data_IF_700184817229
#
_entry.id   IF_700184817229
#
_cell.length_a   1.000
_cell.length_b   1.000
_cell.length_c   1.000
_cell.angle_alpha   90.00
_cell.angle_beta   90.00
_cell.angle_gamma   90.00
#
_symmetry.space_group_name_H-M   'P 1'
#
loop_
_entity.id
_entity.type
_entity.pdbx_description
1 polymer ?
#
# COMPACT_ATOMS: atom_id res chain seq x y z
N UNK A 1 13.76 -15.40 -5.33
CA UNK A 1 13.77 -14.12 -5.10
C UNK A 1 12.21 -13.99 -4.42
N UNK A 2 12.27 -13.09 -3.05
CA UNK A 2 11.05 -13.11 -2.56
C UNK A 2 10.48 -12.14 -3.65
N UNK A 3 9.30 -12.00 -3.92
CA UNK A 3 7.76 -11.29 -4.42
C UNK A 3 8.25 -11.12 -6.24
N UNK A 4 7.42 -12.19 -6.49
CA UNK A 4 7.54 -12.49 -7.86
C UNK A 4 6.57 -11.88 -8.75
N UNK A 5 6.09 -10.70 -8.68
CA UNK A 5 5.13 -10.15 -9.12
C UNK A 5 5.58 -9.32 -10.03
N UNK A 6 4.79 -8.70 -11.31
CA UNK A 6 5.54 -7.75 -12.19
C UNK A 6 4.41 -6.22 -11.53
N UNK A 7 4.49 -5.53 -11.55
CA UNK A 7 4.51 -4.13 -11.78
C UNK A 7 3.41 -3.70 -12.69
N UNK A 8 2.07 -3.39 -12.10
CA UNK A 8 1.15 -2.84 -13.29
C UNK A 8 0.77 -1.53 -13.10
N UNK A 9 0.51 -0.86 -12.12
CA UNK A 9 0.48 0.53 -12.10
C UNK A 9 0.63 0.73 -10.35
N UNK A 10 1.18 2.25 -10.55
CA UNK A 10 0.97 2.63 -9.10
C UNK A 10 0.08 3.42 -8.22
N UNK A 11 -0.64 4.12 -9.09
CA UNK A 11 -1.80 5.06 -8.48
C UNK A 11 -3.05 4.64 -8.70
N UNK A 12 -3.65 4.98 -9.78
CA UNK A 12 -4.92 4.77 -10.26
C UNK A 12 -5.13 3.80 -10.91
N UNK A 13 -5.59 3.12 -9.95
CA UNK A 13 -6.15 1.77 -10.76
C UNK A 13 -7.87 1.69 -10.44
N UNK A 14 -8.44 0.81 -11.49
CA UNK A 14 -10.00 0.61 -11.36
C UNK A 14 -10.48 -0.90 -11.14
N UNK A 15 -11.34 -1.39 -10.03
CA UNK A 15 -12.09 -2.56 -10.41
C UNK A 15 -13.35 -2.52 -10.64
N UNK A 16 -13.53 -3.37 -11.50
CA UNK A 16 -14.77 -3.42 -12.11
C UNK A 16 -15.74 -4.64 -12.32
N UNK A 17 -16.72 -5.07 -12.56
CA UNK A 17 -17.72 -6.15 -12.29
C UNK A 17 -16.82 -7.50 -12.82
N UNK A 18 -16.99 -8.52 -12.32
CA UNK A 18 -16.34 -9.79 -12.54
C UNK A 18 -14.57 -9.75 -12.98
N UNK A 19 -14.18 -9.33 -11.32
CA UNK A 19 -12.45 -9.23 -11.17
C UNK A 19 -11.37 -8.35 -11.94
N UNK A 20 -12.23 -7.30 -13.38
CA UNK A 20 -11.47 -6.79 -13.98
C UNK A 20 -10.85 -5.78 -13.84
N UNK A 21 -9.83 -5.30 -14.14
CA UNK A 21 -9.08 -4.50 -13.82
C UNK A 21 -8.61 -3.39 -14.84
N UNK A 22 -8.55 -2.15 -14.74
CA UNK A 22 -8.35 -1.44 -15.69
C UNK A 22 -7.17 -0.34 -15.19
N UNK A 23 -5.89 0.39 -15.87
CA UNK A 23 -5.76 1.49 -15.70
C UNK A 23 -5.38 2.28 -16.39
N UNK A 24 -5.37 3.63 -16.08
CA UNK A 24 -5.30 4.91 -16.91
C UNK A 24 -3.98 5.55 -17.31
N UNK A 25 -2.66 5.07 -16.39
CA UNK A 25 -1.00 5.60 -16.31
C UNK A 25 -0.52 4.60 -17.17
N UNK A 26 0.64 5.00 -17.88
CA UNK A 26 1.66 4.64 -18.10
C UNK A 26 3.07 5.25 -18.00
N UNK A 27 3.05 4.83 -16.63
CA UNK A 27 4.22 5.24 -15.84
C UNK A 27 4.00 5.58 -14.00
N UNK A 28 4.92 6.40 -13.54
CA UNK A 28 4.87 6.14 -12.32
C UNK A 28 4.93 7.77 -11.37
N UNK A 29 4.30 8.25 -10.56
CA UNK A 29 4.59 9.21 -9.83
C UNK A 29 5.44 8.80 -8.59
N UNK A 30 6.61 8.34 -8.20
CA UNK A 30 7.13 8.02 -7.25
C UNK A 30 7.74 8.83 -6.32
N UNK A 31 7.69 8.65 -5.22
CA UNK A 31 8.22 9.62 -4.35
C UNK A 31 9.88 9.37 -4.01
N UNK A 32 10.86 10.29 -3.87
CA UNK A 32 12.18 9.40 -4.41
C UNK A 32 13.07 10.42 -3.33
N UNK A 33 12.59 10.90 -2.25
CA UNK A 33 13.36 11.15 -0.98
C UNK A 33 13.50 10.02 -0.09
N UNK A 34 15.03 9.85 -0.07
CA UNK A 34 15.61 8.31 0.46
C UNK A 34 15.84 7.42 -0.02
N UNK A 35 15.49 7.20 -1.49
CA UNK A 35 15.50 6.74 -2.49
C UNK A 35 17.49 6.18 -2.33
N UNK A 36 17.12 5.01 -2.89
CA UNK A 36 18.66 4.04 -2.79
C UNK A 36 18.75 2.68 -3.61
N UNK A 37 19.55 2.58 -4.69
CA UNK A 37 19.43 1.34 -5.72
C UNK A 37 19.10 0.00 -4.66
N UNK A 38 19.36 -0.36 -3.45
CA UNK A 38 19.16 -1.10 -2.78
C UNK A 38 17.75 -1.21 -1.90
N UNK A 39 17.17 -0.35 -2.02
CA UNK A 39 15.81 0.02 -1.17
C UNK A 39 14.64 -0.11 -2.37
N UNK A 40 14.92 0.69 -3.52
CA UNK A 40 14.08 0.31 -4.55
C UNK A 40 14.39 0.35 -5.53
N UNK A 41 15.12 -0.97 -6.44
CA UNK A 41 15.92 -0.81 -7.67
C UNK A 41 15.02 -0.62 -9.10
N UNK A 42 14.54 -0.98 -9.11
CA UNK A 42 13.43 -0.21 -10.16
C UNK A 42 12.91 1.19 -10.44
N UNK A 43 12.46 1.49 -8.84
CA UNK A 43 12.14 3.34 -9.07
C UNK A 43 13.62 3.68 -9.01
N UNK A 44 14.18 3.28 -8.38
CA UNK A 44 15.92 3.96 -8.55
C UNK A 44 16.59 4.02 -10.24
N UNK A 45 15.83 2.49 -10.96
CA UNK A 45 16.84 3.03 -12.82
C UNK A 45 15.69 3.77 -13.30
N UNK A 46 14.69 3.65 -12.96
CA UNK A 46 13.53 4.71 -13.98
C UNK A 46 14.11 6.33 -13.80
N UNK A 47 14.49 6.53 -12.00
CA UNK A 47 14.71 7.88 -11.92
C UNK A 47 15.64 8.27 -12.09
N UNK A 48 16.69 7.88 -12.48
CA UNK A 48 18.13 8.05 -13.31
C UNK A 48 18.40 7.89 -14.63
N UNK A 49 17.17 7.76 -15.64
CA UNK A 49 16.58 7.62 -16.79
C UNK A 49 16.96 8.84 -17.68
N UNK A 50 17.30 9.36 -18.79
CA UNK A 50 17.45 10.73 -19.86
C UNK A 50 15.58 11.18 -19.67
N UNK A 51 14.49 10.07 -19.55
CA UNK A 51 13.44 10.17 -19.49
C UNK A 51 12.50 10.58 -18.46
N UNK A 52 13.24 10.62 -17.62
CA UNK A 52 12.51 10.87 -16.40
C UNK A 52 12.29 12.37 -15.84
N UNK A 53 11.67 13.02 -15.60
CA UNK A 53 11.46 13.54 -14.82
C UNK A 53 11.32 14.07 -13.08
N UNK A 54 12.44 14.95 -12.96
CA UNK A 54 12.39 14.78 -11.35
C UNK A 54 11.88 16.56 -10.83
N UNK A 55 11.05 16.20 -9.57
CA UNK A 55 10.24 17.24 -9.22
C UNK A 55 10.72 17.29 -7.70
N UNK A 56 11.37 19.03 -7.38
CA UNK A 56 11.72 18.83 -5.91
C UNK A 56 12.84 18.47 -5.45
N UNK A 57 13.77 17.55 -6.18
CA UNK A 57 15.04 16.89 -5.60
C UNK A 57 15.92 17.93 -5.91
N UNK A 58 17.11 18.02 -4.99
CA UNK A 58 18.19 18.72 -5.24
C UNK A 58 19.26 18.11 -5.72
N UNK A 59 20.06 18.91 -6.62
CA UNK A 59 21.60 18.99 -7.81
C UNK A 59 22.28 18.99 -6.21
N UNK A 60 23.71 18.14 -6.28
CA UNK A 60 25.09 18.58 -5.52
C UNK A 60 25.65 19.56 -6.86
N UNK A 61 26.82 20.03 -6.32
CA UNK A 61 27.88 20.92 -6.85
C UNK A 61 28.01 20.58 -8.48
N UNK A 62 28.21 19.14 -7.97
CA UNK A 62 28.85 18.51 -9.64
C UNK A 62 27.24 17.72 -10.81
N UNK A 63 26.10 18.70 -10.56
CA UNK A 63 24.85 18.55 -10.66
C UNK A 63 24.23 16.62 -10.69
N UNK A 64 24.89 16.53 -10.01
CA UNK A 64 24.26 15.10 -9.68
C UNK A 64 23.06 15.01 -8.97
N UNK A 65 22.29 13.61 -9.06
CA UNK A 65 21.30 13.79 -7.71
C UNK A 65 21.16 13.46 -6.47
N UNK A 66 20.68 14.49 -5.52
CA UNK A 66 21.06 14.30 -4.09
C UNK A 66 19.24 13.74 -3.28
N UNK A 67 18.97 12.64 -3.60
CA UNK A 67 17.59 11.93 -2.75
C UNK A 67 17.67 12.10 -1.56
N UNK A 68 18.58 12.55 -0.75
CA UNK A 68 18.06 12.65 0.82
C UNK A 68 18.82 13.89 1.24
N UNK A 69 18.65 14.81 -0.06
CA UNK A 69 18.50 16.32 0.76
C UNK A 69 16.80 16.61 0.94
N UNK A 70 16.79 17.64 1.54
CA UNK A 70 14.84 17.75 2.19
C UNK A 70 15.31 19.31 2.49
N UNK A 71 16.22 20.06 1.42
CA UNK A 71 16.03 21.77 1.70
C UNK A 71 14.63 22.05 1.17
N UNK A 72 14.66 21.20 0.01
CA UNK A 72 12.99 21.83 -0.69
C UNK A 72 11.62 21.24 -0.19
N UNK A 73 11.87 19.76 0.27
CA UNK A 73 11.09 19.50 0.39
C UNK A 73 10.98 17.51 0.75
N UNK A 74 10.41 17.08 1.84
CA UNK A 74 10.79 15.43 1.62
C UNK A 74 9.33 14.95 1.40
N UNK A 75 9.05 15.54 0.12
CA UNK A 75 7.85 15.07 -1.11
C UNK A 75 8.34 15.09 -2.28
N UNK A 76 9.63 15.08 -2.62
CA UNK A 76 10.57 14.95 -3.69
C UNK A 76 9.48 13.66 -4.78
N UNK A 77 9.95 13.98 -6.63
CA UNK A 77 9.22 12.91 -6.63
C UNK A 77 9.64 12.66 -8.17
N UNK A 78 9.42 11.88 -9.04
CA UNK A 78 10.22 11.33 -9.61
C UNK A 78 8.69 10.87 -11.17
N UNK A 79 8.52 11.55 -12.14
CA UNK A 79 7.82 10.71 -12.98
C UNK A 79 8.77 9.65 -14.01
N UNK A 80 8.07 8.51 -13.54
CA UNK A 80 9.25 7.80 -14.32
C UNK A 80 8.15 7.26 -15.88
N UNK A 81 8.50 7.02 -17.14
CA UNK A 81 8.09 6.27 -18.08
C UNK A 81 7.70 4.31 -17.46
N UNK A 82 6.59 3.80 -17.74
CA UNK A 82 6.74 2.55 -17.74
C UNK A 82 7.54 1.57 -18.20
N UNK A 83 8.05 2.02 -19.44
CA UNK A 83 9.16 1.38 -20.24
C UNK A 83 10.49 1.76 -19.23
N UNK A 84 10.76 2.41 -18.45
CA UNK A 84 11.70 2.69 -17.73
C UNK A 84 11.72 1.81 -16.20
N UNK A 85 10.83 1.66 -15.99
CA UNK A 85 10.68 0.13 -14.82
C UNK A 85 10.39 -1.23 -15.18
N UNK A 86 12.00 -1.58 -14.97
CA UNK A 86 11.83 -2.77 -14.81
C UNK A 86 11.02 -4.13 -14.38
N UNK A 87 10.60 -4.55 -15.60
CA UNK A 87 9.46 -6.10 -15.48
C UNK A 87 7.77 -5.13 -15.25
N UNK A 88 8.28 -4.10 -15.61
CA UNK A 88 6.27 -3.62 -15.53
C UNK A 88 5.93 -3.61 -16.44
N UNK A 89 4.62 -4.49 -16.13
CA UNK A 89 3.16 -4.57 -17.33
C UNK A 89 2.38 -3.78 -17.38
N UNK A 90 1.80 -3.82 -18.35
CA UNK A 90 0.34 -3.31 -19.04
C UNK A 90 -0.91 -3.97 -18.20
N UNK A 91 -2.20 -2.86 -17.50
CA UNK A 91 -3.10 -3.54 -16.78
C UNK A 91 -3.87 -4.30 -17.66
N UNK A 92 -3.77 -4.12 -19.25
CA UNK A 92 -4.52 -4.89 -20.02
C UNK A 92 -3.66 -6.49 -20.40
N UNK A 93 -3.08 -6.90 -19.66
CA UNK A 93 -1.93 -8.09 -19.26
C UNK A 93 -2.51 -8.64 -18.48
N UNK A 94 -3.12 -8.45 -17.28
CA UNK A 94 -4.11 -8.49 -15.99
C UNK A 94 -5.22 -9.11 -16.35
N UNK A 95 -5.18 -10.64 -16.16
CA UNK A 95 -6.62 -10.76 -16.53
C UNK A 95 -7.89 -11.25 -15.60
N UNK A 96 -7.47 -11.36 -13.94
CA UNK A 96 -8.56 -11.04 -13.19
C UNK A 96 -7.86 -10.52 -11.53
N UNK A 97 -8.34 -9.93 -10.72
CA UNK A 97 -8.06 -9.89 -9.57
C UNK A 97 -8.59 -10.56 -8.51
N UNK A 98 -7.66 -11.48 -7.89
CA UNK A 98 -7.83 -12.49 -6.68
C UNK A 98 -7.54 -11.32 -5.32
N UNK A 99 -6.92 -10.84 -5.14
CA UNK A 99 -6.69 -10.07 -3.87
C UNK A 99 -6.97 -8.54 -3.91
N UNK A 100 -7.60 -8.07 -2.49
CA UNK A 100 -7.35 -6.67 -2.62
C UNK A 100 -7.22 -6.12 -1.00
N UNK A 101 -6.01 -5.98 -1.07
CA UNK A 101 -5.33 -4.92 0.36
C UNK A 101 -5.68 -4.02 0.59
N UNK A 102 -6.40 -3.24 2.09
CA UNK A 102 -6.81 -2.14 2.17
C UNK A 102 -5.62 -1.90 3.18
N UNK A 103 -4.55 -1.08 2.65
CA UNK A 103 -3.11 -0.64 3.36
C UNK A 103 -4.20 0.35 4.72
N UNK A 104 -3.47 0.37 5.95
CA UNK A 104 -4.18 1.00 6.60
C UNK A 104 -2.95 1.30 7.71
N UNK A 105 -2.43 2.49 8.58
CA UNK A 105 -1.48 2.69 9.45
C UNK A 105 -1.76 3.13 10.62
N UNK A 106 -2.18 2.09 11.46
CA UNK A 106 -2.54 1.89 13.27
C UNK A 106 -1.33 1.52 13.95
N UNK A 107 -1.38 1.98 15.16
CA UNK A 107 -0.64 1.68 16.20
C UNK A 107 -1.54 0.93 17.11
N UNK A 108 -3.02 0.48 17.46
CA UNK A 108 -3.22 -0.01 17.82
C UNK A 108 -4.15 -1.10 18.40
N UNK A 109 -5.42 -1.58 17.80
CA UNK A 109 -6.20 -2.47 18.08
C UNK A 109 -5.88 -3.47 16.23
N UNK A 110 -5.76 -3.00 15.25
CA UNK A 110 -5.65 -3.61 13.82
C UNK A 110 -4.60 -4.29 13.90
N UNK A 111 -4.91 -5.36 13.64
CA UNK A 111 -3.70 -6.41 13.72
C UNK A 111 -2.91 -6.32 12.31
N UNK A 112 -1.82 -7.69 11.97
CA UNK A 112 -1.04 -7.31 11.38
C UNK A 112 -1.43 -7.55 9.72
N UNK A 113 -2.29 -8.37 10.16
CA UNK A 113 -3.02 -8.55 8.73
C UNK A 113 -3.99 -9.06 8.64
N UNK A 114 -6.06 -9.03 8.55
CA UNK A 114 -6.76 -9.75 8.60
C UNK A 114 -7.64 -9.56 7.41
N UNK A 115 -7.96 -11.07 7.37
CA UNK A 115 -9.19 -11.45 6.18
C UNK A 115 -10.24 -11.05 6.57
N UNK A 116 -11.14 -10.49 5.77
CA UNK A 116 -12.37 -9.76 5.76
C UNK A 116 -12.97 -10.42 5.12
N UNK A 117 -14.61 -10.51 5.38
CA UNK A 117 -15.51 -10.56 4.91
C UNK A 117 -16.35 -9.36 4.15
N UNK A 118 -17.15 -9.34 2.82
CA UNK A 118 -17.20 -8.34 1.98
C UNK A 118 -17.62 -7.00 2.82
N UNK A 119 -18.87 -7.25 3.86
CA UNK A 119 -19.56 -5.99 4.72
C UNK A 119 -18.23 -5.30 5.25
N UNK A 120 -17.23 -6.42 6.30
CA UNK A 120 -15.74 -5.85 6.77
C UNK A 120 -15.22 -4.79 6.03
N UNK A 121 -15.07 -5.54 4.55
CA UNK A 121 -14.22 -4.94 3.76
C UNK A 121 -15.10 -3.37 2.91
N UNK A 122 -16.47 -3.13 2.73
CA UNK A 122 -16.22 -1.88 2.57
C UNK A 122 -16.58 -1.12 4.03
N UNK A 123 -16.72 -1.73 5.02
CA UNK A 123 -16.76 -0.61 6.20
C UNK A 123 -15.02 -0.41 6.47
N UNK A 124 -13.68 -1.09 6.68
CA UNK A 124 -12.94 -0.68 6.64
C UNK A 124 -12.53 0.07 5.58
N UNK A 125 -12.48 -0.03 4.27
CA UNK A 125 -12.47 1.07 3.12
C UNK A 125 -12.98 2.52 3.41
N UNK A 126 -13.95 3.05 4.33
CA UNK A 126 -14.52 3.98 4.45
C UNK A 126 -13.91 4.36 6.33
N UNK A 127 -13.49 3.57 6.81
CA UNK A 127 -12.92 4.17 7.97
C UNK A 127 -11.58 4.65 7.90
N UNK A 128 -10.51 4.11 6.98
CA UNK A 128 -9.92 4.77 6.06
C UNK A 128 -8.78 5.75 7.04
N UNK A 129 -8.55 4.31 7.83
CA UNK A 129 -7.34 5.02 8.99
C UNK A 129 -6.08 5.20 8.56
N UNK A 130 -5.29 6.33 8.62
CA UNK A 130 -4.32 6.31 8.18
C UNK A 130 -3.18 7.58 9.54
N UNK A 131 -2.15 7.30 8.87
CA UNK A 131 -1.46 8.91 9.59
C UNK A 131 -0.93 10.13 8.64
N UNK A 132 -1.28 11.09 8.55
CA UNK A 132 -1.22 12.43 7.79
C UNK A 132 0.64 12.40 7.09
N UNK A 133 1.26 12.37 6.14
CA UNK A 133 2.13 12.40 5.53
C UNK A 133 2.73 13.79 5.28
N UNK A 134 4.02 14.40 5.02
CA UNK A 134 4.47 15.43 4.89
C UNK A 134 3.62 16.03 3.39
N UNK A 135 2.89 14.99 2.43
CA UNK A 135 2.39 15.29 1.49
C UNK A 135 0.94 16.27 1.83
N UNK A 136 0.18 15.96 2.81
CA UNK A 136 -0.96 16.64 3.58
C UNK A 136 -0.30 18.23 4.04
N UNK A 137 0.86 18.22 4.14
CA UNK A 137 0.73 19.47 4.76
C UNK A 137 1.21 19.55 6.13
N UNK A 138 2.13 20.46 7.18
CA UNK A 138 2.84 20.78 7.87
C UNK A 138 1.53 20.38 9.59
N UNK A 139 0.36 21.09 8.77
CA UNK A 139 -1.11 20.39 10.08
C UNK A 139 -1.73 19.73 10.04
N UNK A 140 -1.03 18.47 9.13
CA UNK A 140 -1.63 16.97 9.42
C UNK A 140 -0.35 16.08 9.16
N UNK A 141 0.84 15.89 8.67
CA UNK A 141 2.09 15.00 8.96
C UNK A 141 1.82 14.82 10.41
N UNK A 142 1.79 13.39 10.72
CA UNK A 142 2.09 12.40 12.19
C UNK A 142 0.55 12.53 12.60
N UNK A 143 -0.45 13.05 12.20
CA UNK A 143 -1.89 13.23 12.98
C UNK A 143 -2.23 12.16 12.62
N UNK A 144 -3.02 11.40 13.67
CA UNK A 144 -3.74 10.44 13.16
C UNK A 144 -5.12 10.98 12.20
N UNK A 145 -5.59 10.19 11.06
CA UNK A 145 -6.38 10.35 9.89
C UNK A 145 -7.38 9.68 9.85
N UNK A 146 -8.68 9.81 9.82
CA UNK A 146 -9.54 8.98 8.74
C UNK A 146 -9.94 10.03 7.62
N UNK A 147 -9.51 8.71 6.44
CA UNK A 147 -9.91 9.12 4.82
C UNK A 147 -11.04 8.04 4.57
N UNK A 148 -11.86 8.63 4.42
CA UNK A 148 -13.07 7.16 3.58
C UNK A 148 -12.09 6.83 2.28
N UNK A 149 -12.63 5.74 1.88
CA UNK A 149 -12.18 5.42 0.36
C UNK A 149 -11.13 5.90 -0.19
N UNK A 150 -11.56 6.41 -1.69
CA UNK A 150 -10.55 6.84 -2.44
C UNK A 150 -10.20 8.97 -2.33
N UNK A 151 -10.81 9.29 -1.15
CA UNK A 151 -10.47 10.60 -0.79
C UNK A 151 -9.30 10.82 -1.11
N UNK A 152 -8.93 12.57 -1.08
CA UNK A 152 -10.61 13.28 -1.86
C UNK A 152 -10.79 13.54 -3.18
N UNK A 153 -10.33 12.49 -3.45
CA UNK A 153 -10.74 12.58 -5.30
C UNK A 153 -12.20 11.71 -6.18
N UNK A 154 -12.83 11.51 -4.21
CA UNK A 154 -14.37 10.76 -5.24
C UNK A 154 -15.06 12.10 -4.99
N UNK A 155 -15.69 12.41 -6.13
CA UNK A 155 -16.74 13.31 -6.49
C UNK A 155 -18.37 13.30 -5.41
N UNK A 156 -18.40 12.28 -5.75
CA UNK A 156 -20.04 11.35 -5.53
C UNK A 156 -19.78 11.68 -3.86
N UNK A 157 -21.35 11.03 -3.15
CA UNK A 157 -21.53 10.85 -1.69
C UNK A 157 -20.49 9.69 -1.48
N UNK A 158 -19.88 9.80 -0.50
CA UNK A 158 -19.17 8.86 0.16
C UNK A 158 -19.49 7.84 0.40
N UNK A 159 -20.83 7.02 0.67
CA UNK A 159 -21.44 5.69 0.93
C UNK A 159 -21.54 5.11 -0.45
N UNK A 160 -21.89 5.68 -1.56
CA UNK A 160 -21.27 4.97 -2.73
C UNK A 160 -20.19 4.09 -3.09
N UNK A 161 -18.48 4.97 -2.16
CA UNK A 161 -17.90 4.14 -2.62
C UNK A 161 -18.25 2.28 -2.07
N UNK A 162 -18.36 2.48 -0.60
CA UNK A 162 -18.57 1.74 0.48
C UNK A 162 -19.63 0.49 -0.49
N UNK A 163 -21.00 1.08 -0.81
CA UNK A 163 -21.87 0.11 -1.68
C UNK A 163 -21.30 -0.25 -2.97
N UNK A 164 -20.77 0.03 -3.74
CA UNK A 164 -20.22 -0.02 -4.86
C UNK A 164 -18.79 -1.61 -4.67
N UNK A 165 -17.68 -1.40 -3.88
CA UNK A 165 -17.19 -2.07 -3.34
C UNK A 165 -17.86 -3.43 -2.96
N UNK A 166 -18.72 -3.01 -2.31
CA UNK A 166 -19.43 -4.37 -1.61
C UNK A 166 -20.03 -4.87 -3.08
N UNK A 167 -20.83 -4.45 -4.04
CA UNK A 167 -21.28 -5.17 -5.29
C UNK A 167 -20.45 -5.64 -5.75
N UNK A 168 -19.46 -5.09 -5.69
CA UNK A 168 -18.21 -6.01 -6.85
C UNK A 168 -17.64 -7.09 -5.86
N UNK A 169 -17.53 -7.26 -4.54
CA UNK A 169 -17.47 -8.06 -4.17
C UNK A 169 -18.06 -9.13 -4.63
N UNK A 170 -19.63 -9.50 -4.37
CA UNK A 170 -20.75 -9.64 -4.41
C UNK A 170 -20.62 -10.70 -5.72
N UNK A 171 -20.72 -12.29 -5.02
CA UNK A 171 -20.53 -13.45 -6.39
C UNK A 171 -19.54 -13.56 -6.58
N UNK A 172 -18.53 -13.11 -6.37
CA UNK A 172 -16.82 -13.45 -6.71
C UNK A 172 -16.19 -14.36 -5.42
N UNK A 173 -15.40 -15.08 -5.70
CA UNK A 173 -14.26 -15.45 -5.14
C UNK A 173 -13.04 -14.49 -4.45
N UNK A 174 -12.85 -13.14 -4.92
CA UNK A 174 -11.93 -12.35 -4.39
C UNK A 174 -12.15 -12.00 -2.75
N UNK A 175 -10.74 -12.06 -2.65
CA UNK A 175 -10.65 -11.82 -1.05
C UNK A 175 -9.90 -10.59 -0.65
N UNK A 176 -10.39 -9.90 0.36
CA UNK A 176 -9.77 -8.26 0.59
C UNK A 176 -9.45 -8.42 2.52
N UNK A 177 -8.13 -8.08 2.55
CA UNK A 177 -7.30 -8.09 3.46
C UNK A 177 -7.28 -6.60 3.86
N UNK A 178 -7.53 -6.83 5.13
CA UNK A 178 -6.63 -5.00 5.89
C UNK A 178 -5.18 -5.60 6.33
N UNK A 179 -4.38 -4.45 5.53
CA UNK A 179 -2.71 -4.64 5.99
C UNK A 179 -2.21 -3.56 6.71
N UNK A 180 -1.82 -3.83 8.08
CA UNK A 180 -1.50 -2.73 9.07
C UNK A 180 0.22 -2.22 8.57
N UNK A 181 0.44 -1.30 8.00
CA UNK A 181 2.06 -0.90 7.85
C UNK A 181 2.63 -0.53 8.89
N UNK A 182 1.79 0.05 10.10
CA UNK A 182 2.19 0.50 11.23
C UNK A 182 2.61 -0.26 12.29
N UNK A 183 2.32 -0.64 13.50
CA UNK A 183 2.17 -1.02 14.84
C UNK A 183 0.96 -1.57 15.20
N UNK A 184 1.34 -2.67 16.29
CA UNK A 184 0.37 -3.70 16.79
C UNK A 184 0.62 -3.96 18.13
N UNK A 185 -0.58 -3.85 18.89
CA UNK A 185 -0.65 -3.94 20.19
C UNK A 185 0.53 -2.44 21.20
N UNK A 186 0.80 -1.25 20.36
CA UNK A 186 0.99 -0.40 20.78
C UNK A 186 1.47 1.19 20.20
N UNK A 187 1.66 2.02 20.63
CA UNK A 187 2.56 3.12 19.82
C UNK A 187 4.27 2.48 20.32
N UNK A 188 4.77 3.15 19.55
CA UNK A 188 6.14 2.73 20.22
C UNK A 188 6.89 3.41 21.55
N UNK A 189 7.65 2.54 21.97
CA UNK A 189 7.70 2.97 23.44
C UNK A 189 6.74 1.89 24.36
N UNK A 190 5.89 1.54 24.08
CA UNK A 190 4.81 0.89 24.86
C UNK A 190 5.78 -1.10 24.44
N UNK A 191 5.78 -1.77 25.56
CA UNK A 191 6.12 -3.06 25.68
C UNK A 191 5.84 -4.24 24.63
N UNK A 192 4.19 -3.58 24.38
CA UNK A 192 3.42 -4.70 23.61
C UNK A 192 3.62 -4.45 22.16
N UNK A 193 4.10 -3.27 21.91
CA UNK A 193 4.67 -2.69 20.92
C UNK A 193 5.53 -3.68 20.00
N UNK A 194 4.73 -4.14 18.66
CA UNK A 194 5.51 -4.67 17.54
C UNK A 194 5.14 -3.79 16.07
N UNK A 195 6.42 -3.32 15.52
CA UNK A 195 6.37 -2.96 14.01
C UNK A 195 6.33 -3.73 13.37
N UNK A 196 5.05 -3.41 12.46
CA UNK A 196 5.11 -4.29 10.98
C UNK A 196 5.94 -3.73 10.34
N UNK A 197 7.19 -4.29 9.93
CA UNK A 197 8.23 -4.14 9.17
C UNK A 197 7.86 -3.95 7.49
N UNK A 198 8.34 -3.56 6.63
CA UNK A 198 8.49 -3.49 5.36
C UNK A 198 8.65 -5.35 5.22
N UNK A 199 9.53 -5.90 5.52
CA UNK A 199 9.58 -7.58 5.31
C UNK A 199 8.72 -8.18 5.96
N UNK A 200 8.06 -7.96 7.18
CA UNK A 200 6.86 -8.25 7.03
C UNK A 200 5.66 -8.56 6.82
N UNK A 201 5.34 -7.24 6.17
CA UNK A 201 4.64 -6.84 4.74
C UNK A 201 4.55 -7.78 4.00
N UNK A 202 6.16 -7.76 3.41
CA UNK A 202 6.29 -8.61 2.34
C UNK A 202 6.21 -9.80 2.04
N UNK A 203 6.45 -10.71 3.52
CA UNK A 203 6.33 -12.01 3.97
C UNK A 203 4.88 -12.16 4.21
N UNK A 204 4.38 -11.45 4.31
CA UNK A 204 2.39 -11.75 4.67
C UNK A 204 2.00 -11.12 3.15
N UNK A 205 2.15 -10.14 2.10
CA UNK A 205 1.44 -10.19 0.99
C UNK A 205 1.77 -11.46 0.07
N UNK A 206 3.29 -12.22 0.22
CA UNK A 206 3.76 -13.45 -0.52
C UNK A 206 2.80 -14.47 0.15
N UNK A 207 2.62 -14.31 1.13
CA UNK A 207 1.53 -15.65 1.68
C UNK A 207 -0.09 -15.52 1.70
N UNK A 208 -0.23 -14.14 1.26
CA UNK A 208 -1.68 -14.30 0.59
C UNK A 208 -1.66 -14.81 -0.84
N UNK A 209 -0.69 -14.21 -1.57
CA UNK A 209 -0.72 -14.31 -3.09
C UNK A 209 -0.44 -16.16 -3.20
N UNK A 210 0.46 -16.95 -2.52
CA UNK A 210 1.04 -18.22 -2.06
C UNK A 210 0.04 -20.00 -1.37
N UNK A 211 -0.43 -19.39 0.01
CA UNK A 211 -1.33 -19.62 0.54
C UNK A 211 0.15 -20.00 1.86
N UNK A 212 -0.40 -20.47 2.79
CA UNK A 212 0.19 -21.08 4.02
C UNK A 212 -0.15 -20.00 4.94
N UNK A 213 -0.76 -19.00 5.10
CA UNK A 213 -1.58 -18.16 6.43
C UNK A 213 -2.29 -19.46 7.14
N UNK A 214 -2.18 -19.42 8.42
CA UNK A 214 -2.92 -20.03 9.47
C UNK A 214 -4.20 -18.96 9.71
N UNK A 215 -5.10 -19.27 9.85
CA UNK A 215 -6.17 -17.96 10.28
C UNK A 215 -7.04 -18.42 11.51
N UNK A 216 -7.16 -17.57 12.29
CA UNK A 216 -7.80 -17.85 13.59
C UNK A 216 -9.38 -16.77 13.60
N UNK A 217 -10.35 -16.58 14.42
CA UNK A 217 -11.54 -15.50 14.38
C UNK A 217 -11.03 -14.93 15.30
N UNK A 218 -11.13 -13.93 15.27
CA UNK A 218 -10.96 -12.55 16.24
C UNK A 218 -12.53 -12.81 17.02
N UNK A 219 -12.40 -12.60 18.47
CA UNK A 219 -13.48 -12.52 18.98
C UNK A 219 -14.20 -11.35 19.64
N UNK A 220 -13.51 -10.86 18.84
CA UNK A 220 -14.05 -9.14 19.31
C UNK A 220 -14.74 -7.75 18.11
N UNK A 221 -13.71 -8.70 16.84
CA UNK A 221 -14.50 -8.56 15.70
C UNK A 221 -15.02 -8.86 14.81
N UNK A 222 -14.42 -10.14 14.80
CA UNK A 222 -15.32 -11.56 13.83
C UNK A 222 -14.41 -11.50 12.70
N UNK A 223 -13.29 -10.84 12.24
CA UNK A 223 -12.87 -10.84 11.11
C UNK A 223 -11.90 -12.62 11.25
N UNK A 224 -11.02 -12.86 10.31
CA UNK A 224 -9.99 -13.67 10.66
C UNK A 224 -8.69 -12.93 10.30
N UNK A 225 -8.02 -13.52 11.32
CA UNK A 225 -6.38 -13.02 11.68
C UNK A 225 -5.26 -13.59 11.40
N UNK A 226 -4.19 -13.81 11.14
CA UNK A 226 -2.82 -14.58 10.92
C UNK A 226 -2.58 -15.41 12.45
N UNK A 227 -2.80 -16.41 12.53
CA UNK A 227 -2.15 -16.82 13.43
C UNK A 227 -0.59 -18.07 13.30
N UNK A 228 -0.46 -17.31 12.45
CA UNK A 228 1.13 -17.60 11.49
C UNK A 228 1.14 -17.07 9.80
N UNK A 229 2.35 -16.79 10.42
CA UNK A 229 2.86 -16.71 8.39
C UNK A 229 4.00 -16.86 8.08
N UNK A 230 4.52 -18.05 7.05
CA UNK A 230 5.73 -18.07 6.64
C UNK A 230 6.70 -16.83 6.65
N UNK A 231 8.06 -16.95 7.54
CA UNK A 231 8.93 -16.05 7.18
C UNK A 231 9.02 -14.62 8.43
N UNK A 232 7.80 -14.73 8.70
CA UNK A 232 7.35 -14.41 10.11
C UNK A 232 7.12 -14.92 11.78
N UNK A 233 8.93 -14.86 12.31
CA UNK A 233 9.15 -15.01 13.47
C UNK A 233 7.50 -14.44 14.35
N UNK A 234 7.01 -14.56 15.30
CA UNK A 234 5.87 -14.27 16.05
C UNK A 234 6.50 -13.93 17.39
N UNK A 235 6.92 -12.39 17.19
CA UNK A 235 7.62 -11.66 18.46
C UNK A 235 6.03 -10.48 18.97
N UNK A 236 4.65 -11.34 18.70
CA UNK A 236 3.49 -10.23 18.96
C UNK A 236 2.88 -9.41 18.39
N UNK A 237 3.96 -9.82 17.29
CA UNK A 237 2.97 -8.81 15.06
C UNK A 237 2.05 -9.32 14.58
N UNK A 238 1.98 -10.46 14.86
CA UNK A 238 0.74 -11.52 13.78
C UNK A 238 -0.68 -11.36 15.29
#
# INVERSE_FOLDING_TARGET
>A
KAGGGAPVQDDFVSLFPGKKVYGTEAGTFAKVYGLTPESEPAVWHGSIQPGSYLENVALDADGRVDFFDRSHTENSRAVISAADIPGMIYPAEVEEADFVLILNRNASIIPAVARLTPDQAAAYFMLGETTGTSAGGKAEAGKFLRVPGTNPFFAYRHEWQANRFRDLLDGTDMEVFLLNTGRVGGVDGDERSAKVTPAISAAIVAAIAHGGIDWETDPDFGYQVAASVPGVEDGGVL
#
